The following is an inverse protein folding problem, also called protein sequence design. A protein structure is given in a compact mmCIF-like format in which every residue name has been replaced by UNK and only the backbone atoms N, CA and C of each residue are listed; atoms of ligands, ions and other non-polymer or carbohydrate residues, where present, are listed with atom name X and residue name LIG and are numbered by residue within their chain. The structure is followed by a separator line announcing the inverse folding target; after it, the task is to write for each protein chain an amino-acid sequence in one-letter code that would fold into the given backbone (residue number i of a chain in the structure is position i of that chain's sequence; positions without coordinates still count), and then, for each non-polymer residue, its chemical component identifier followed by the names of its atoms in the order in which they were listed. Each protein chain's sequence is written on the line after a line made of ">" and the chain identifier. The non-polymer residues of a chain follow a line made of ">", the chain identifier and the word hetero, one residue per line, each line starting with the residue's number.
data_IF_984405595173
#
_entry.id   IF_984405595173
#
_cell.length_a   1.000
_cell.length_b   1.000
_cell.length_c   1.000
_cell.angle_alpha   90.00
_cell.angle_beta   90.00
_cell.angle_gamma   90.00
#
_symmetry.space_group_name_H-M   'P 1'
#
loop_
_entity.id
_entity.type
_entity.pdbx_description
1 polymer ?
#
# COMPACT_ATOMS: atom_id res chain seq x y z
N UNK A 1 4.60 -10.88 12.25
CA UNK A 1 2.84 -10.67 11.11
C UNK A 1 3.84 -10.53 10.10
N UNK A 2 3.05 -11.34 9.22
CA UNK A 2 3.79 -10.57 7.49
C UNK A 2 2.35 -9.99 6.95
N UNK A 3 3.26 -9.69 6.12
CA UNK A 3 2.30 -8.22 5.34
C UNK A 3 2.17 -8.33 3.53
N UNK A 4 1.56 -9.06 3.24
CA UNK A 4 0.88 -8.62 1.71
C UNK A 4 1.24 -7.77 1.00
N UNK A 5 1.75 -7.39 0.18
CA UNK A 5 1.29 -6.15 -0.83
C UNK A 5 0.90 -6.81 -2.29
N UNK A 6 -0.44 -5.99 -2.16
CA UNK A 6 -1.02 -6.39 -4.05
C UNK A 6 -1.38 -4.78 -4.09
N UNK A 7 -1.25 -5.07 -5.61
CA UNK A 7 -1.50 -3.87 -6.55
C UNK A 7 -2.20 -4.57 -7.84
N UNK A 8 -3.53 -3.50 -8.04
CA UNK A 8 -4.32 -4.04 -8.85
C UNK A 8 -4.77 -5.84 -8.93
N UNK A 9 -4.92 -5.88 -7.73
CA UNK A 9 -5.36 -7.20 -7.31
C UNK A 9 -3.94 -8.36 -7.36
N UNK A 10 -3.28 -8.07 -7.53
CA UNK A 10 -1.99 -9.16 -8.21
C UNK A 10 -0.99 -8.61 -7.06
N UNK A 11 -0.43 -9.71 -6.20
CA UNK A 11 0.35 -9.95 -5.45
C UNK A 11 1.84 -9.75 -6.15
N UNK A 12 2.25 -8.69 -5.09
CA UNK A 12 3.18 -8.24 -5.42
C UNK A 12 4.67 -8.62 -4.86
N UNK A 13 4.75 -8.66 -3.30
CA UNK A 13 5.76 -9.35 -2.31
C UNK A 13 5.07 -8.98 -0.81
N UNK A 14 6.12 -10.03 -0.31
CA UNK A 14 5.14 -10.22 1.15
C UNK A 14 6.32 -9.58 2.07
N UNK A 15 5.60 -9.05 3.21
CA UNK A 15 7.15 -8.33 4.54
C UNK A 15 6.95 -8.50 5.61
N UNK A 16 7.93 -8.97 6.83
CA UNK A 16 8.37 -9.19 7.85
C UNK A 16 7.25 -8.23 8.78
N UNK A 17 7.09 -6.88 8.08
CA UNK A 17 6.90 -5.78 8.89
C UNK A 17 6.55 -4.75 7.87
N UNK A 18 4.98 -4.00 8.71
CA UNK A 18 3.64 -3.23 8.05
C UNK A 18 4.90 -2.19 7.56
N UNK A 19 6.15 -1.36 8.07
CA UNK A 19 6.78 -0.10 8.00
C UNK A 19 7.21 -0.47 6.57
N UNK A 20 7.54 -1.62 6.34
CA UNK A 20 8.15 -2.35 4.46
C UNK A 20 7.21 -1.72 3.74
N UNK A 21 5.99 -3.22 4.01
CA UNK A 21 5.43 -2.83 2.96
C UNK A 21 4.62 -1.38 2.35
N UNK A 22 4.44 -0.54 4.13
CA UNK A 22 4.39 0.88 3.47
C UNK A 22 5.47 1.72 2.41
N UNK A 23 6.43 1.59 3.12
CA UNK A 23 7.61 2.65 2.21
C UNK A 23 7.33 1.40 1.10
N UNK A 24 7.14 0.61 0.86
CA UNK A 24 7.60 -0.24 -0.58
C UNK A 24 6.14 0.39 -1.59
N UNK A 25 4.81 0.24 -1.00
CA UNK A 25 3.51 0.90 -1.50
C UNK A 25 3.68 2.62 -1.72
N UNK A 26 4.21 3.11 -0.98
CA UNK A 26 4.82 4.91 -1.28
C UNK A 26 5.75 4.60 -2.62
N UNK A 27 6.77 4.14 -2.51
CA UNK A 27 7.39 4.17 -3.82
C UNK A 27 6.86 4.20 -4.99
N UNK A 28 5.59 2.93 -5.08
CA UNK A 28 4.75 2.58 -5.93
C UNK A 28 4.04 3.50 -6.33
N UNK A 29 3.33 4.25 -5.52
CA UNK A 29 2.41 5.69 -5.82
C UNK A 29 3.51 6.56 -6.05
N UNK A 30 4.24 6.90 -5.60
CA UNK A 30 5.35 7.81 -6.62
C UNK A 30 6.12 7.25 -8.03
N UNK A 31 5.75 6.07 -8.29
CA UNK A 31 6.78 6.04 -9.69
C UNK A 31 5.11 5.78 -10.90
N UNK A 32 4.07 5.25 -9.84
CA UNK A 32 2.87 5.49 -10.91
C UNK A 32 1.61 5.62 -9.80
N UNK A 33 1.49 7.01 -10.20
CA UNK A 33 0.10 7.93 -8.80
C UNK A 33 -1.42 6.90 -9.27
N UNK A 34 -1.33 6.32 -10.42
CA UNK A 34 -2.76 5.39 -10.73
C UNK A 34 -2.84 4.03 -10.03
N UNK A 35 -1.62 3.39 -9.54
CA UNK A 35 -1.45 2.47 -8.72
C UNK A 35 -2.81 2.44 -7.39
N UNK A 36 -3.01 1.27 -7.32
CA UNK A 36 -4.10 0.90 -6.24
C UNK A 36 -2.93 -0.03 -5.20
N UNK A 37 -2.36 0.12 -4.38
CA UNK A 37 -1.22 -0.39 -3.59
C UNK A 37 -2.18 -1.04 -2.52
N UNK A 38 -2.79 -2.44 -1.79
CA UNK A 38 -3.38 -2.88 -0.65
C UNK A 38 -2.10 -3.65 -0.08
N UNK A 39 -2.62 -3.45 1.40
CA UNK A 39 -1.79 -4.15 2.07
C UNK A 39 -2.41 -4.76 2.73
N UNK A 40 -2.43 -6.23 2.64
CA UNK A 40 -3.37 -7.37 3.31
C UNK A 40 -2.63 -7.92 4.37
N UNK A 41 -2.95 -8.15 6.18
CA UNK A 41 -2.04 -9.56 6.97
C UNK A 41 -2.24 -10.48 6.41
N UNK A 42 -1.29 -11.03 6.13
CA UNK A 42 -1.36 -12.19 5.82
C UNK A 42 -2.08 -13.44 6.84
N UNK A 43 -2.12 -13.28 7.82
CA UNK A 43 -2.84 -14.35 9.17
C UNK A 43 -4.19 -13.97 8.50
N UNK A 44 -4.58 -12.75 9.08
CA UNK A 44 -5.99 -12.40 8.81
C UNK A 44 -6.63 -12.52 7.15
N UNK A 45 -5.89 -12.05 6.33
CA UNK A 45 -6.28 -12.03 4.68
C UNK A 45 -7.17 -10.59 4.99
N UNK A 46 -6.98 -9.68 6.00
CA UNK A 46 -7.52 -7.88 6.27
C UNK A 46 -6.90 -7.01 5.96
N UNK A 47 -7.43 -6.01 4.87
CA UNK A 47 -6.38 -4.88 4.83
C UNK A 47 -6.32 -4.37 5.88
N UNK A 48 -4.68 -3.98 5.83
CA UNK A 48 -4.64 -2.85 7.09
C UNK A 48 -4.23 -1.55 6.62
N UNK A 49 -4.83 -1.29 7.45
CA UNK A 49 -4.77 0.63 7.11
C UNK A 49 -3.45 1.20 7.63
N UNK A 50 -2.76 2.15 6.54
CA UNK A 50 -3.61 2.92 5.92
C UNK A 50 -3.77 2.22 4.71
N UNK A 51 -3.57 1.28 3.61
CA UNK A 51 -3.55 1.21 2.58
C UNK A 51 -4.50 0.92 2.09
N UNK A 52 -5.64 0.57 2.67
CA UNK A 52 -7.10 0.62 2.43
C UNK A 52 -7.74 1.93 2.54
N UNK A 53 -7.40 2.82 3.06
CA UNK A 53 -7.67 4.50 3.33
C UNK A 53 -7.68 5.28 1.86
N UNK A 54 -8.78 5.59 1.23
CA UNK A 54 -9.25 6.48 0.56
C UNK A 54 -8.38 7.71 0.88
N UNK A 55 -8.64 8.39 1.82
CA UNK A 55 -7.68 9.10 2.47
C UNK A 55 -6.16 9.56 2.53
N UNK A 56 -5.89 8.31 2.46
CA UNK A 56 -4.39 8.13 2.23
C UNK A 56 -3.90 8.72 1.01
N UNK A 57 -4.46 7.91 -0.01
CA UNK A 57 -4.61 8.24 -1.35
C UNK A 57 -4.95 9.43 -1.67
N UNK A 58 -5.84 10.34 -1.30
CA UNK A 58 -6.31 11.77 -1.55
C UNK A 58 -5.38 12.85 -0.44
N UNK A 59 -4.32 12.50 0.62
CA UNK A 59 -3.53 12.98 0.82
C UNK A 59 -2.31 12.92 0.21
N UNK A 60 -1.81 11.76 -0.45
CA UNK A 60 -0.64 11.79 -1.03
C UNK A 60 -1.04 12.75 -2.41
N UNK A 61 -2.17 12.03 -2.93
CA UNK A 61 -2.83 13.14 -4.39
C UNK A 61 -1.96 14.55 -4.25
N UNK A 62 -2.67 15.53 -3.17
CA UNK A 62 -3.00 16.43 -3.12
C UNK A 62 -1.52 17.39 -2.42
N UNK A 63 -0.43 16.25 -2.08
CA UNK A 63 1.12 16.83 -1.59
C UNK A 63 1.86 16.72 -3.27
N UNK A 64 1.43 16.36 -4.09
CA UNK A 64 1.98 15.95 -5.66
C UNK A 64 1.59 17.17 -6.51
N UNK A 65 0.93 17.88 -5.85
CA UNK A 65 0.41 19.07 -7.21
C UNK A 65 1.28 20.23 -6.19
N UNK A 66 2.83 20.02 -6.35
CA UNK A 66 3.86 21.24 -6.55
C UNK A 66 4.81 21.22 -7.45
#
# INVERSE_FOLDING_TARGET
>A
MAFELHVDRRHVATFEGLDEALARAREMLLSNPDAEPEILDSETKRAVEPGSSRRWREELSQKVGF
#
